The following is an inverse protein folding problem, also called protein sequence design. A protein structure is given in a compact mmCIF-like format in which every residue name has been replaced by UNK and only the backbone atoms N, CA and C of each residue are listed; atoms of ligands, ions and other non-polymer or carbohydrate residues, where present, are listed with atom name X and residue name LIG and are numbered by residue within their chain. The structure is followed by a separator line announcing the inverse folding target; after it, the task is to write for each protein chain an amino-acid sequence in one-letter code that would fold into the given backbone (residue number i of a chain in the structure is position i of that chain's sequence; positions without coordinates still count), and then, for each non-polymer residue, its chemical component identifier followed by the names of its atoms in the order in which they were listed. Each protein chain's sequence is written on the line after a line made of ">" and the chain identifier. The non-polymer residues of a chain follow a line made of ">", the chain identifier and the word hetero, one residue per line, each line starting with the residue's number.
data_IF_090905866666
#
_entry.id   IF_090905866666
#
_cell.length_a   1.000
_cell.length_b   1.000
_cell.length_c   1.000
_cell.angle_alpha   90.00
_cell.angle_beta   90.00
_cell.angle_gamma   90.00
#
_symmetry.space_group_name_H-M   'P 1'
#
loop_
_entity.id
_entity.type
_entity.pdbx_description
1 polymer ?
#
# COMPACT_ATOMS: atom_id res chain seq x y z
N UNK A 1 -33.97 37.58 -49.78
CA UNK A 1 -35.10 36.79 -49.91
C UNK A 1 -34.24 35.13 -50.11
N UNK A 2 -34.08 34.75 -49.00
CA UNK A 2 -33.54 32.96 -48.85
C UNK A 2 -33.87 32.12 -50.15
N UNK A 3 -32.97 31.58 -50.71
CA UNK A 3 -32.87 30.04 -51.29
C UNK A 3 -31.61 29.39 -51.75
N UNK A 4 -31.18 28.40 -51.21
CA UNK A 4 -30.61 26.89 -51.23
C UNK A 4 -29.51 26.67 -52.03
N UNK A 5 -28.76 25.81 -51.88
CA UNK A 5 -27.92 25.19 -52.90
C UNK A 5 -28.13 24.31 -53.89
N UNK A 6 -27.48 23.70 -54.93
CA UNK A 6 -27.31 22.23 -55.41
C UNK A 6 -26.21 21.93 -55.56
N UNK A 7 -25.17 20.59 -54.90
CA UNK A 7 -25.27 19.73 -56.05
C UNK A 7 -25.42 19.52 -57.69
N UNK A 8 -24.87 18.43 -58.36
CA UNK A 8 -24.41 16.93 -57.78
C UNK A 8 -23.59 16.72 -58.91
N UNK A 9 -21.99 15.64 -59.15
CA UNK A 9 -22.11 14.78 -60.18
C UNK A 9 -21.85 15.56 -61.78
N UNK A 10 -21.01 14.37 -62.80
CA UNK A 10 -20.13 13.50 -62.76
C UNK A 10 -19.94 13.13 -64.21
N UNK A 11 -18.57 12.91 -64.68
CA UNK A 11 -18.25 11.90 -65.77
C UNK A 11 -16.51 12.50 -65.86
N UNK A 12 -15.73 11.01 -65.11
CA UNK A 12 -15.99 9.76 -66.44
C UNK A 12 -15.06 10.67 -68.19
N UNK A 13 -13.84 10.29 -68.20
CA UNK A 13 -13.16 8.77 -68.82
C UNK A 13 -11.72 9.12 -69.03
N UNK A 14 -11.11 8.23 -68.34
CA UNK A 14 -9.64 7.82 -69.40
C UNK A 14 -8.63 7.35 -69.19
N UNK A 15 -7.43 6.54 -69.88
CA UNK A 15 -6.33 6.08 -69.25
C UNK A 15 -5.24 6.41 -69.95
N UNK A 16 -3.87 6.28 -69.97
CA UNK A 16 -2.68 6.15 -70.43
C UNK A 16 -1.55 6.27 -69.52
N UNK A 17 -0.51 5.20 -69.85
CA UNK A 17 0.26 4.77 -69.28
C UNK A 17 1.94 4.86 -69.94
N UNK A 18 2.95 4.31 -69.25
CA UNK A 18 4.41 4.62 -69.46
C UNK A 18 4.99 5.56 -69.66
N UNK A 19 6.58 5.85 -69.27
CA UNK A 19 7.64 5.00 -69.08
C UNK A 19 8.47 5.77 -67.91
N UNK A 20 9.41 4.37 -67.52
CA UNK A 20 10.87 4.94 -66.76
C UNK A 20 11.89 5.49 -67.78
N UNK A 21 13.29 6.05 -67.35
CA UNK A 21 14.12 5.69 -66.38
C UNK A 21 14.75 6.90 -66.00
N UNK A 22 16.54 6.77 -65.53
CA UNK A 22 16.86 6.26 -64.29
C UNK A 22 18.14 6.29 -63.87
N UNK A 23 18.67 6.71 -62.81
CA UNK A 23 20.21 7.03 -62.23
C UNK A 23 20.62 8.38 -62.01
N UNK A 24 21.10 8.92 -61.19
CA UNK A 24 22.60 8.22 -60.37
C UNK A 24 22.54 8.35 -58.86
N UNK A 25 23.30 8.42 -58.24
CA UNK A 25 24.32 6.87 -58.16
C UNK A 25 24.78 7.46 -56.42
N UNK A 26 25.66 5.96 -55.76
CA UNK A 26 26.25 6.20 -54.10
C UNK A 26 25.82 6.47 -53.42
N UNK A 27 26.02 5.30 -52.39
CA UNK A 27 25.52 5.73 -50.85
C UNK A 27 25.53 3.95 -50.29
N UNK A 28 26.86 3.49 -50.53
CA UNK A 28 26.80 2.14 -49.66
C UNK A 28 27.06 2.29 -48.45
N UNK A 29 26.11 2.19 -47.62
CA UNK A 29 25.97 1.81 -46.30
C UNK A 29 26.19 0.57 -45.70
N UNK A 30 26.25 -0.23 -44.89
CA UNK A 30 26.04 -1.39 -44.89
C UNK A 30 24.66 -1.39 -44.14
N UNK A 31 23.40 -1.89 -44.26
CA UNK A 31 22.99 -2.52 -43.36
C UNK A 31 22.74 -3.42 -42.42
N UNK A 32 23.77 -2.89 -41.92
CA UNK A 32 23.20 -4.06 -40.40
C UNK A 32 22.33 -4.66 -39.89
N UNK A 33 21.34 -5.29 -40.37
CA UNK A 33 19.84 -6.20 -39.54
C UNK A 33 20.24 -5.78 -38.29
N UNK A 34 19.80 -5.15 -37.81
CA UNK A 34 19.84 -4.91 -35.87
C UNK A 34 18.28 -5.12 -36.07
N UNK A 35 18.65 -6.29 -35.43
CA UNK A 35 17.32 -7.22 -34.77
C UNK A 35 16.68 -6.10 -34.08
N UNK A 36 15.67 -5.98 -34.05
CA UNK A 36 14.20 -4.95 -33.24
C UNK A 36 13.99 -6.47 -32.69
N UNK A 37 14.71 -6.81 -31.82
CA UNK A 37 14.20 -7.36 -30.68
C UNK A 37 13.02 -6.66 -30.17
N UNK A 38 11.81 -7.17 -29.97
CA UNK A 38 10.73 -6.92 -29.42
C UNK A 38 11.38 -6.90 -28.21
N UNK A 39 11.62 -6.24 -27.63
CA UNK A 39 11.80 -6.12 -26.10
C UNK A 39 9.98 -5.61 -25.97
N UNK A 40 9.36 -7.19 -25.39
CA UNK A 40 8.41 -6.93 -24.22
C UNK A 40 8.52 -5.87 -23.56
N UNK A 41 7.27 -5.32 -23.19
CA UNK A 41 7.45 -4.61 -21.78
C UNK A 41 7.60 -6.00 -20.84
N UNK A 42 8.90 -5.27 -20.21
CA UNK A 42 9.49 -6.54 -19.08
C UNK A 42 8.21 -6.31 -17.95
N UNK A 43 7.18 -7.49 -17.71
CA UNK A 43 6.53 -7.30 -16.74
C UNK A 43 6.87 -7.29 -15.99
N UNK A 44 7.03 -5.61 -15.22
CA UNK A 44 7.33 -5.62 -13.92
C UNK A 44 7.26 -6.48 -13.02
N UNK A 45 7.74 -7.59 -12.51
CA UNK A 45 7.57 -8.48 -11.57
C UNK A 45 6.69 -7.17 -10.30
N UNK A 46 5.79 -7.13 -10.23
CA UNK A 46 4.85 -6.30 -9.37
C UNK A 46 5.96 -6.63 -7.85
N UNK A 47 6.88 -5.95 -7.46
CA UNK A 47 6.86 -5.87 -5.94
C UNK A 47 5.98 -5.70 -5.32
N UNK A 48 6.71 -6.61 -4.08
CA UNK A 48 5.59 -6.27 -3.03
C UNK A 48 5.30 -5.15 -2.74
N UNK A 49 4.58 -4.83 -3.41
CA UNK A 49 4.17 -3.32 -3.43
C UNK A 49 3.71 -3.05 -1.70
N UNK A 50 4.38 -1.35 -1.14
CA UNK A 50 3.93 -0.94 -0.18
C UNK A 50 2.22 -0.61 -0.37
N UNK A 51 1.40 -0.78 0.65
CA UNK A 51 0.20 -0.25 0.58
C UNK A 51 0.02 1.30 -0.18
N UNK A 52 0.18 1.46 -1.47
CA UNK A 52 -0.24 3.37 -1.84
C UNK A 52 -1.65 3.21 -1.99
N UNK A 53 -2.12 4.57 -2.07
CA UNK A 53 -3.61 5.17 -2.01
C UNK A 53 -4.04 4.60 -2.97
N UNK A 54 -3.54 4.59 -3.97
CA UNK A 54 -4.31 4.19 -5.34
C UNK A 54 -4.66 2.45 -4.95
N UNK A 55 -3.80 1.65 -4.28
CA UNK A 55 -3.87 0.32 -3.86
C UNK A 55 -4.89 0.20 -2.76
N UNK A 56 -5.49 1.12 -1.92
CA UNK A 56 -6.68 1.04 -1.14
C UNK A 56 -8.07 1.54 -1.70
N UNK A 57 -7.78 2.24 -2.49
CA UNK A 57 -8.89 2.75 -3.78
C UNK A 57 -9.25 1.78 -5.10
N UNK A 58 -8.43 0.82 -5.21
CA UNK A 58 -8.70 -0.13 -6.25
C UNK A 58 -9.20 -1.25 -5.46
N UNK A 59 -8.73 -1.60 -3.97
CA UNK A 59 -9.25 -2.84 -3.53
C UNK A 59 -10.56 -2.36 -2.59
N UNK A 60 -10.88 -0.54 -2.42
CA UNK A 60 -12.13 -0.35 -2.01
C UNK A 60 -13.45 -0.91 -3.41
N UNK A 61 -13.23 -0.80 -4.63
CA UNK A 61 -13.73 -0.97 -5.88
C UNK A 61 -13.94 -2.12 -5.81
N UNK A 62 -13.29 -3.47 -5.42
CA UNK A 62 -14.06 -4.50 -5.79
C UNK A 62 -14.89 -5.50 -5.32
N UNK A 63 -15.28 -4.94 -4.41
CA UNK A 63 -17.07 -5.13 -3.48
C UNK A 63 -17.89 -4.37 -3.91
N UNK A 64 -18.00 -4.04 -5.55
CA UNK A 64 -18.61 -3.57 -6.79
C UNK A 64 -19.82 -2.41 -6.20
N UNK A 65 -19.16 -1.51 -5.19
CA UNK A 65 -20.11 0.02 -4.76
C UNK A 65 -21.09 0.38 -5.33
N UNK A 66 -22.21 0.66 -4.80
CA UNK A 66 -23.12 1.13 -5.63
C UNK A 66 -24.33 0.52 -6.80
N UNK A 67 -23.52 -0.76 -6.82
CA UNK A 67 -24.33 -1.65 -8.10
C UNK A 67 -24.87 -3.05 -7.34
N UNK A 68 -26.03 -3.61 -8.09
CA UNK A 68 -26.43 -5.06 -7.79
C UNK A 68 -25.59 -6.22 -7.41
N UNK A 69 -24.65 -6.25 -8.08
CA UNK A 69 -23.49 -7.11 -7.17
C UNK A 69 -22.86 -6.66 -6.66
N UNK A 70 -23.00 -5.72 -5.56
CA UNK A 70 -22.04 -5.12 -4.22
C UNK A 70 -22.27 -6.30 -3.15
N UNK A 71 -21.33 -6.40 -2.45
CA UNK A 71 -21.41 -7.36 -1.38
C UNK A 71 -22.02 -7.17 -0.21
N UNK A 72 -23.26 -7.60 0.13
CA UNK A 72 -24.00 -7.33 1.25
C UNK A 72 -23.64 -6.93 2.59
N UNK A 73 -24.20 -6.21 3.82
CA UNK A 73 -23.61 -5.97 4.88
C UNK A 73 -24.20 -6.96 6.04
N UNK A 74 -23.22 -7.68 6.63
CA UNK A 74 -23.48 -8.45 7.86
C UNK A 74 -22.69 -8.42 8.58
N UNK A 75 -22.33 -8.34 9.56
CA UNK A 75 -21.77 -8.25 11.04
C UNK A 75 -20.83 -10.14 11.31
N UNK A 76 -21.58 -10.85 10.49
CA UNK A 76 -21.54 -11.91 11.13
C UNK A 76 -21.19 -12.82 9.51
N UNK A 77 -21.08 -12.25 8.49
CA UNK A 77 -20.83 -13.24 7.10
C UNK A 77 -19.12 -12.27 6.80
N UNK A 78 -18.86 -13.19 6.01
CA UNK A 78 -17.23 -13.20 5.46
C UNK A 78 -17.31 -13.11 3.55
N UNK A 79 -16.74 -12.18 3.25
CA UNK A 79 -16.34 -11.87 1.37
C UNK A 79 -14.73 -12.27 1.41
N UNK A 80 -13.85 -13.07 0.56
CA UNK A 80 -12.68 -13.38 0.59
C UNK A 80 -11.82 -13.30 1.88
N UNK A 81 -12.49 -14.12 3.06
CA UNK A 81 -11.89 -13.98 4.11
C UNK A 81 -11.82 -12.93 5.04
N UNK A 82 -12.55 -11.80 4.61
CA UNK A 82 -12.80 -10.17 5.29
C UNK A 82 -14.76 -10.46 6.04
N UNK A 83 -14.68 -9.87 7.03
CA UNK A 83 -16.21 -9.74 7.58
C UNK A 83 -16.87 -8.58 6.65
N UNK A 84 -18.21 -9.14 6.52
CA UNK A 84 -18.98 -8.15 5.98
C UNK A 84 -19.67 -6.65 6.66
N UNK A 85 -18.70 -6.08 7.32
CA UNK A 85 -19.02 -5.21 8.01
C UNK A 85 -18.20 -3.70 7.82
N UNK A 86 -18.34 -2.80 8.40
CA UNK A 86 -18.10 -1.61 8.44
C UNK A 86 -16.19 -1.27 8.16
N UNK A 87 -15.85 -2.37 9.04
CA UNK A 87 -14.57 -2.13 9.68
C UNK A 87 -13.88 -3.60 9.07
N UNK A 88 -14.32 -4.61 8.73
CA UNK A 88 -14.15 -5.62 7.59
C UNK A 88 -13.57 -5.29 6.24
N UNK A 89 -14.66 -4.36 5.46
CA UNK A 89 -14.27 -3.49 4.24
C UNK A 89 -13.57 -2.61 4.32
N UNK A 90 -13.42 -1.65 5.50
CA UNK A 90 -12.19 -1.23 5.71
C UNK A 90 -10.81 -1.73 5.57
N UNK A 91 -10.79 -2.66 6.67
CA UNK A 91 -9.57 -3.87 6.60
C UNK A 91 -9.06 -4.15 5.37
N UNK A 92 -10.44 -4.67 4.08
CA UNK A 92 -9.84 -5.34 3.30
C UNK A 92 -9.10 -4.37 2.47
N UNK A 93 -9.89 -2.93 2.35
CA UNK A 93 -9.27 -1.61 1.30
C UNK A 93 -8.01 -1.63 1.75
N UNK A 94 -7.32 -1.49 3.19
CA UNK A 94 -5.88 -1.15 3.58
C UNK A 94 -5.40 -2.90 3.29
N UNK A 95 -5.60 -3.66 3.12
CA UNK A 95 -4.85 -4.98 2.77
C UNK A 95 -4.11 -5.31 4.18
N UNK A 96 -5.19 -5.16 5.11
CA UNK A 96 -4.45 -6.30 6.45
C UNK A 96 -5.21 -7.45 6.79
N UNK A 97 -4.34 -8.04 7.60
CA UNK A 97 -5.03 -10.07 7.33
C UNK A 97 -5.97 -10.23 7.86
N UNK A 98 -6.74 -10.84 6.78
CA UNK A 98 -7.93 -11.39 7.05
C UNK A 98 -7.71 -12.29 8.63
N UNK A 99 -9.03 -12.14 9.42
CA UNK A 99 -10.39 -11.47 8.83
C UNK A 99 -10.32 -10.10 9.06
N UNK A 100 -9.30 -9.24 9.41
CA UNK A 100 -9.43 -7.52 9.57
C UNK A 100 -10.00 -7.54 10.77
N UNK A 101 -9.51 -5.69 11.13
CA UNK A 101 -9.61 -5.45 12.69
C UNK A 101 -10.90 -5.37 12.88
N UNK A 102 -11.60 -4.53 14.01
CA UNK A 102 -12.81 -4.24 14.48
C UNK A 102 -12.33 -2.37 14.48
N UNK A 103 -13.73 -2.04 14.50
CA UNK A 103 -13.41 0.17 14.07
C UNK A 103 -12.90 0.25 15.38
N UNK A 104 -12.68 -0.18 16.34
CA UNK A 104 -11.86 0.84 17.46
C UNK A 104 -10.70 -0.08 17.39
N UNK A 105 -10.21 -1.08 16.70
CA UNK A 105 -8.48 -1.17 16.36
C UNK A 105 -8.19 -0.55 15.18
N UNK A 106 -8.90 -0.57 14.17
CA UNK A 106 -8.84 0.48 13.07
C UNK A 106 -8.85 2.18 13.96
N UNK A 107 -9.28 2.78 14.60
CA UNK A 107 -8.64 4.05 15.27
C UNK A 107 -7.44 3.47 16.08
N UNK A 108 -7.15 2.61 15.98
CA UNK A 108 -6.26 2.45 17.45
C UNK A 108 -5.04 3.10 16.86
N UNK A 109 -3.75 3.72 17.42
CA UNK A 109 -2.37 3.96 16.99
C UNK A 109 -1.58 2.73 16.69
N UNK A 110 -1.61 1.63 17.00
CA UNK A 110 -1.08 0.36 16.05
C UNK A 110 -1.71 0.31 14.93
N UNK A 111 -2.59 0.82 14.15
CA UNK A 111 -3.33 0.58 12.63
C UNK A 111 -3.36 1.94 12.13
N UNK A 112 -3.86 3.05 12.45
CA UNK A 112 -3.77 4.05 12.13
C UNK A 112 -3.28 5.38 12.90
N UNK A 113 -2.96 6.76 12.57
CA UNK A 113 -2.48 7.61 13.37
C UNK A 113 -3.93 8.86 12.93
N UNK A 114 -4.06 9.92 13.84
CA UNK A 114 -5.19 10.66 13.85
C UNK A 114 -4.56 11.84 13.06
N UNK A 115 -5.48 12.59 12.15
CA UNK A 115 -4.98 13.72 11.20
C UNK A 115 -6.27 14.60 11.69
N UNK A 116 -5.61 15.58 11.06
CA UNK A 116 -7.07 16.85 10.83
C UNK A 116 -7.87 16.43 9.85
N UNK A 117 -9.23 16.88 9.69
CA UNK A 117 -10.37 16.62 8.52
C UNK A 117 -9.84 16.93 7.15
N UNK A 118 -9.04 18.87 7.66
CA UNK A 118 -8.68 19.23 6.45
C UNK A 118 -7.60 18.42 5.74
N UNK A 119 -6.78 17.59 6.15
CA UNK A 119 -5.37 16.96 5.82
C UNK A 119 -5.75 15.30 5.15
N UNK A 120 -6.79 15.17 4.90
CA UNK A 120 -7.63 13.64 4.54
C UNK A 120 -7.17 13.84 2.53
N UNK A 121 -6.50 12.75 2.10
CA UNK A 121 -5.93 12.51 1.28
C UNK A 121 -6.78 10.88 0.94
N UNK A 122 -6.88 10.29 0.03
CA UNK A 122 -7.62 9.17 -0.78
C UNK A 122 -6.99 7.83 0.14
N UNK A 123 -7.40 7.68 0.27
CA UNK A 123 -7.19 6.18 1.45
C UNK A 123 -6.92 6.11 2.92
N UNK A 124 -7.08 7.46 3.50
CA UNK A 124 -7.82 7.90 4.42
C UNK A 124 -8.99 6.96 4.81
N UNK A 125 -9.31 7.20 6.44
CA UNK A 125 -10.24 6.72 7.28
C UNK A 125 -11.58 7.87 7.76
N UNK A 126 -12.74 8.20 7.59
CA UNK A 126 -13.21 8.82 9.20
C UNK A 126 -13.89 7.61 9.64
N UNK A 127 -13.27 7.76 10.95
CA UNK A 127 -13.95 6.76 11.85
C UNK A 127 -14.72 7.25 13.17
N UNK A 128 -16.34 6.56 13.36
CA UNK A 128 -16.74 6.92 14.21
C UNK A 128 -16.50 5.73 15.43
N UNK A 129 -15.55 5.78 16.30
CA UNK A 129 -15.31 4.64 17.26
C UNK A 129 -15.70 4.74 18.39
N UNK A 130 -16.69 5.37 18.97
CA UNK A 130 -17.86 5.78 19.97
C UNK A 130 -18.78 4.77 20.18
N UNK A 131 -19.34 4.16 21.08
CA UNK A 131 -20.47 3.40 21.23
C UNK A 131 -20.14 1.90 20.84
N UNK A 132 -20.94 1.21 20.06
CA UNK A 132 -20.81 -0.56 20.04
C UNK A 132 -21.18 -0.82 19.10
N UNK A 133 -20.96 -2.63 18.65
CA UNK A 133 -20.57 -2.68 17.46
C UNK A 133 -22.13 -2.53 16.71
N UNK A 134 -23.18 -1.74 16.97
CA UNK A 134 -24.08 -1.41 15.79
C UNK A 134 -24.38 0.07 15.45
N UNK A 135 -23.38 0.94 16.40
CA UNK A 135 -23.44 2.29 16.06
C UNK A 135 -21.50 2.95 15.67
N UNK A 136 -20.70 1.89 15.91
CA UNK A 136 -19.30 2.50 15.52
C UNK A 136 -19.62 2.36 13.98
N UNK A 137 -18.75 3.10 13.25
CA UNK A 137 -18.52 3.06 12.08
C UNK A 137 -17.45 3.40 11.35
N UNK A 138 -17.24 3.36 10.07
CA UNK A 138 -15.86 3.73 9.64
C UNK A 138 -16.19 3.55 7.48
N UNK A 139 -15.38 4.81 6.89
CA UNK A 139 -15.18 4.84 5.74
C UNK A 139 -14.34 5.18 5.18
N UNK A 140 -13.83 4.93 3.77
CA UNK A 140 -12.69 4.94 3.52
C UNK A 140 -13.11 6.41 2.54
N UNK A 141 -12.43 7.76 2.33
CA UNK A 141 -12.04 8.81 1.81
C UNK A 141 -11.72 8.68 0.83
N UNK A 142 -12.42 8.69 -0.46
CA UNK A 142 -11.73 9.10 -2.01
C UNK A 142 -10.78 10.76 -2.26
N UNK A 143 -12.15 11.18 -2.33
CA UNK A 143 -11.61 12.97 -2.48
C UNK A 143 -12.66 13.89 -1.96
N UNK A 144 -12.78 15.39 -1.96
CA UNK A 144 -13.23 16.20 -1.54
C UNK A 144 -14.62 16.33 -2.89
N UNK A 145 -15.49 16.30 -2.61
CA UNK A 145 -16.43 16.30 -3.33
C UNK A 145 -16.75 17.83 -3.98
N UNK A 146 -15.89 19.23 -3.45
CA UNK A 146 -16.45 20.47 -3.88
C UNK A 146 -15.02 21.28 -3.11
N UNK A 147 -14.71 22.39 -3.59
CA UNK A 147 -13.45 22.94 -3.35
C UNK A 147 -13.52 23.49 -1.62
N UNK A 148 -14.74 23.48 -1.14
CA UNK A 148 -14.95 24.28 0.11
C UNK A 148 -14.93 22.99 1.37
N UNK A 149 -14.00 21.63 0.92
CA UNK A 149 -14.25 20.78 1.80
C UNK A 149 -15.35 20.49 2.44
N UNK A 150 -16.83 21.02 2.36
CA UNK A 150 -18.19 20.80 2.82
C UNK A 150 -19.02 19.48 2.55
N UNK A 151 -18.01 18.45 1.97
CA UNK A 151 -18.42 17.28 1.63
C UNK A 151 -17.62 16.28 0.76
N UNK A 152 -17.78 15.00 0.78
CA UNK A 152 -16.54 14.22 0.34
C UNK A 152 -17.25 12.79 -0.31
N UNK A 153 -16.62 12.19 -1.47
CA UNK A 153 -16.91 11.10 -1.78
C UNK A 153 -15.59 10.61 -1.10
N UNK A 154 -17.03 8.79 -0.48
CA UNK A 154 -16.08 7.48 -0.07
C UNK A 154 -16.59 6.37 -0.08
N UNK A 155 -16.32 5.55 -0.04
CA UNK A 155 -16.15 4.23 -0.01
C UNK A 155 -16.71 3.39 1.43
N UNK A 156 -18.28 2.95 1.79
CA UNK A 156 -18.46 2.28 3.21
C UNK A 156 -19.32 1.24 2.83
N UNK A 157 -19.22 0.29 3.79
CA UNK A 157 -20.38 -0.88 3.75
C UNK A 157 -21.16 -0.82 4.91
N UNK A 158 -22.37 -0.52 4.22
CA UNK A 158 -22.75 0.09 5.11
C UNK A 158 -24.29 -0.47 5.67
N UNK A 159 -24.85 -0.95 6.86
CA UNK A 159 -25.73 -1.31 7.19
C UNK A 159 -26.91 -1.41 6.64
N UNK A 160 -28.04 -2.21 6.29
CA UNK A 160 -29.33 -2.44 5.35
C UNK A 160 -28.83 -2.33 4.16
N UNK A 161 -27.81 -1.72 3.63
CA UNK A 161 -27.49 -2.10 1.64
C UNK A 161 -26.49 -2.59 1.19
N UNK A 162 -25.23 -2.54 1.81
CA UNK A 162 -24.31 -3.29 1.49
C UNK A 162 -22.88 -2.43 1.17
N UNK A 163 -21.92 -2.41 0.31
CA UNK A 163 -20.89 -1.44 -0.35
C UNK A 163 -21.32 -0.46 -1.03
N UNK A 164 -20.97 0.20 -1.11
CA UNK A 164 -21.63 1.71 -1.25
C UNK A 164 -20.26 2.69 -2.19
N UNK A 165 -20.64 3.74 -2.12
CA UNK A 165 -19.70 5.18 -3.14
C UNK A 165 -20.84 6.43 -3.14
N UNK A 166 -20.68 6.84 -2.19
CA UNK A 166 -21.38 8.10 -2.28
C UNK A 166 -21.06 9.71 -1.56
N UNK A 167 -21.24 10.58 -1.51
CA UNK A 167 -20.94 11.59 -0.96
C UNK A 167 -21.30 11.51 0.38
N UNK A 168 -20.38 12.50 1.51
CA UNK A 168 -20.78 11.92 2.88
C UNK A 168 -20.09 13.22 3.60
N UNK A 169 -20.49 13.88 4.50
CA UNK A 169 -20.39 14.65 5.92
C UNK A 169 -19.99 14.50 7.17
N UNK A 170 -19.66 13.27 6.89
CA UNK A 170 -19.22 12.36 8.59
C UNK A 170 -17.91 12.98 9.28
N UNK A 171 -17.54 13.61 10.14
CA UNK A 171 -16.68 14.43 10.93
C UNK A 171 -16.52 16.17 10.26
N UNK A 172 -17.10 16.45 9.21
CA UNK A 172 -17.29 17.91 9.18
C UNK A 172 -17.78 18.94 9.95
N UNK A 173 -19.30 18.07 10.74
CA UNK A 173 -20.02 19.28 11.60
C UNK A 173 -19.00 18.87 13.02
N UNK A 174 -19.20 20.70 13.51
CA UNK A 174 -18.39 20.27 15.10
C UNK A 174 -19.13 19.92 16.11
N UNK A 175 -18.24 19.19 16.65
CA UNK A 175 -18.99 17.69 18.00
C UNK A 175 -19.21 16.39 17.30
N UNK A 176 -18.67 16.58 15.91
CA UNK A 176 -19.03 14.78 15.57
C UNK A 176 -18.49 14.34 16.19
N UNK A 177 -18.47 12.71 16.11
CA UNK A 177 -17.72 11.99 16.65
C UNK A 177 -16.91 11.34 15.96
N UNK A 178 -17.20 11.09 14.44
CA UNK A 178 -16.22 10.65 13.49
C UNK A 178 -15.14 11.76 13.33
N UNK A 179 -13.91 11.03 13.40
CA UNK A 179 -12.98 11.64 13.07
C UNK A 179 -11.45 11.20 12.37
N UNK A 180 -11.00 11.61 11.41
CA UNK A 180 -9.90 11.66 10.69
C UNK A 180 -8.66 11.05 11.14
N UNK A 181 -8.27 9.69 10.23
CA UNK A 181 -7.21 9.14 10.54
C UNK A 181 -6.52 8.68 9.25
N UNK A 182 -4.84 8.47 9.41
CA UNK A 182 -4.06 8.08 8.19
C UNK A 182 -3.87 6.59 8.71
N UNK A 183 -4.40 5.65 7.33
CA UNK A 183 -3.82 4.40 7.61
C UNK A 183 -2.39 4.44 7.88
N UNK A 184 -1.93 3.76 8.50
CA UNK A 184 -0.50 3.34 8.53
C UNK A 184 0.45 3.02 7.88
N UNK A 185 -0.59 2.13 7.13
CA UNK A 185 -0.01 1.25 5.83
C UNK A 185 0.43 1.97 4.64
N UNK A 186 -0.57 3.23 5.11
CA UNK A 186 -0.23 4.37 3.58
C UNK A 186 1.49 5.38 3.64
N UNK A 187 2.37 5.04 4.92
CA UNK A 187 3.18 5.85 5.38
C UNK A 187 4.51 4.66 5.40
N UNK A 188 4.76 3.49 5.47
CA UNK A 188 5.01 2.89 5.93
C UNK A 188 5.17 1.86 7.47
N UNK A 189 4.10 2.68 8.39
CA UNK A 189 4.83 2.88 9.95
C UNK A 189 3.44 1.84 10.30
N UNK A 190 2.73 0.49 9.82
CA UNK A 190 1.77 0.12 9.98
C UNK A 190 1.29 -1.23 9.28
N UNK A 191 2.07 -2.00 9.56
CA UNK A 191 1.35 -3.48 9.02
C UNK A 191 0.53 -4.00 8.11
N UNK A 192 0.88 -2.96 6.34
CA UNK A 192 1.13 -4.67 5.56
C UNK A 192 1.70 -5.44 5.78
N UNK A 193 1.96 -6.74 5.76
CA UNK A 193 2.61 -7.60 5.89
C UNK A 193 3.88 -7.20 5.51
N UNK A 194 4.63 -6.40 5.88
CA UNK A 194 6.11 -5.93 5.47
C UNK A 194 6.96 -6.77 4.85
N UNK A 195 7.13 -6.43 3.70
CA UNK A 195 8.19 -6.93 2.53
C UNK A 195 9.55 -7.18 3.55
N UNK A 196 9.74 -8.71 3.42
CA UNK A 196 10.81 -9.22 3.69
C UNK A 196 12.39 -9.28 3.42
N UNK A 197 12.78 -7.98 4.39
CA UNK A 197 14.01 -7.27 4.14
C UNK A 197 14.91 -8.60 4.63
N UNK A 198 16.35 -8.98 3.58
CA UNK A 198 16.71 -10.32 3.91
C UNK A 198 18.27 -9.48 4.58
N UNK A 199 18.29 -10.24 5.50
CA UNK A 199 19.59 -9.45 6.33
C UNK A 199 20.49 -10.56 6.74
N UNK A 200 21.78 -10.46 6.55
CA UNK A 200 23.02 -11.54 7.15
C UNK A 200 23.47 -11.31 8.58
N UNK A 201 23.72 -11.98 9.41
CA UNK A 201 24.03 -11.83 10.70
C UNK A 201 25.25 -12.27 11.20
N UNK A 202 26.41 -11.97 11.72
CA UNK A 202 27.41 -12.39 11.55
C UNK A 202 27.59 -13.43 12.76
N UNK A 203 26.78 -13.63 13.80
CA UNK A 203 26.51 -14.41 14.92
C UNK A 203 24.82 -14.29 15.44
N UNK A 204 25.16 -15.32 16.33
CA UNK A 204 23.73 -15.63 17.33
C UNK A 204 23.25 -14.28 18.25
N UNK A 205 22.27 -13.58 17.64
CA UNK A 205 21.80 -12.17 18.04
C UNK A 205 20.75 -12.85 19.01
N UNK A 206 20.47 -12.05 20.37
CA UNK A 206 19.25 -11.89 21.19
C UNK A 206 18.64 -11.13 20.97
N UNK A 207 17.16 -11.02 20.72
CA UNK A 207 16.07 -11.01 20.36
C UNK A 207 15.41 -10.51 22.05
N UNK A 208 14.53 -8.65 21.48
CA UNK A 208 14.05 -8.10 23.09
C UNK A 208 12.47 -7.78 22.47
N UNK A 209 12.20 -7.23 24.23
CA UNK A 209 10.77 -7.40 23.68
C UNK A 209 10.50 -5.91 22.69
N UNK A 210 11.50 -4.90 22.95
CA UNK A 210 11.53 -3.66 22.78
C UNK A 210 12.87 -3.53 22.03
N UNK A 211 13.33 -2.02 21.79
CA UNK A 211 14.59 -1.75 20.91
C UNK A 211 15.35 -1.18 22.44
N UNK A 212 15.71 -1.95 23.21
CA UNK A 212 16.86 -2.19 24.20
C UNK A 212 17.16 -3.63 24.65
N UNK A 213 17.65 -3.67 25.87
CA UNK A 213 18.70 -4.73 26.40
C UNK A 213 17.86 -5.30 27.60
N UNK A 214 16.60 -4.62 28.00
CA UNK A 214 16.18 -5.28 29.30
C UNK A 214 15.26 -6.35 29.13
N UNK A 215 14.00 -6.83 28.14
CA UNK A 215 13.85 -7.91 28.41
C UNK A 215 14.18 -9.07 27.21
N UNK A 216 14.68 -9.98 27.23
CA UNK A 216 15.52 -10.90 26.27
C UNK A 216 14.36 -11.96 26.22
N UNK A 217 13.62 -12.18 25.04
CA UNK A 217 12.36 -13.29 24.53
C UNK A 217 13.09 -14.04 23.41
N UNK A 218 14.60 -14.29 23.37
CA UNK A 218 15.34 -15.55 22.82
C UNK A 218 16.19 -15.45 21.83
N UNK A 219 16.41 -16.21 20.84
CA UNK A 219 17.59 -16.19 19.99
C UNK A 219 17.29 -15.80 18.41
N UNK A 220 17.55 -14.53 17.81
CA UNK A 220 17.81 -15.12 16.39
C UNK A 220 19.51 -15.41 15.70
N UNK A 221 19.39 -17.07 14.97
CA UNK A 221 20.57 -17.63 14.73
C UNK A 221 21.14 -16.48 13.55
N UNK A 222 22.49 -17.28 13.59
CA UNK A 222 23.59 -16.40 12.55
C UNK A 222 23.19 -17.28 11.60
N UNK A 223 23.24 -16.49 10.35
CA UNK A 223 22.62 -16.16 8.87
C UNK A 223 22.31 -15.71 8.15
N UNK A 224 21.37 -15.86 7.15
CA UNK A 224 20.48 -15.26 6.37
C UNK A 224 19.32 -14.52 6.89
N UNK A 225 18.86 -13.74 7.44
CA UNK A 225 17.52 -14.06 8.41
C UNK A 225 16.37 -12.80 7.51
N UNK A 226 15.16 -12.65 8.10
CA UNK A 226 14.22 -12.06 6.77
C UNK A 226 13.90 -10.79 8.38
N UNK A 227 13.96 -9.17 8.27
CA UNK A 227 13.59 -8.32 9.22
C UNK A 227 12.39 -7.52 8.78
N UNK A 228 11.35 -6.63 9.04
CA UNK A 228 10.25 -6.62 8.94
C UNK A 228 10.46 -4.79 8.88
N UNK A 229 10.99 -4.43 9.76
CA UNK A 229 11.33 -2.88 9.73
C UNK A 229 12.64 -2.39 11.05
N UNK A 230 12.88 -0.90 10.87
CA UNK A 230 13.97 -1.02 11.81
C UNK A 230 13.63 0.12 12.70
N UNK A 231 13.37 0.38 13.80
CA UNK A 231 13.52 1.49 14.61
C UNK A 231 15.03 1.98 15.49
N UNK A 232 14.69 3.21 16.04
CA UNK A 232 15.41 3.95 17.14
C UNK A 232 16.07 3.68 18.68
N UNK A 233 16.55 2.95 19.09
CA UNK A 233 16.55 2.63 20.28
C UNK A 233 17.53 3.19 21.11
N UNK A 234 18.36 1.66 22.35
CA UNK A 234 19.19 1.87 23.16
C UNK A 234 20.45 1.76 22.12
N UNK A 235 21.52 2.28 22.22
CA UNK A 235 23.01 1.74 21.91
C UNK A 235 23.52 0.22 21.63
N UNK A 236 23.92 -0.33 21.24
CA UNK A 236 24.55 -1.65 21.11
C UNK A 236 26.07 -1.06 20.72
N UNK A 237 27.05 -1.28 21.96
CA UNK A 237 28.42 -1.25 21.06
C UNK A 237 29.42 -2.44 21.80
N UNK A 238 30.32 -2.47 21.08
CA UNK A 238 31.34 -3.68 21.45
C UNK A 238 32.58 -3.32 20.50
N UNK A 239 33.66 -2.80 21.50
CA UNK A 239 34.60 -1.85 21.06
C UNK A 239 34.53 -0.50 20.14
N UNK A 240 34.82 -0.39 18.99
CA UNK A 240 34.63 0.43 18.03
C UNK A 240 33.36 0.37 17.55
N UNK A 241 32.43 -0.71 17.21
CA UNK A 241 31.64 -0.73 16.76
C UNK A 241 30.51 -0.57 17.30
N UNK A 242 29.09 -0.09 16.95
CA UNK A 242 27.89 0.64 17.62
C UNK A 242 27.00 0.42 16.54
N UNK A 243 25.61 0.30 17.33
CA UNK A 243 24.51 0.49 16.10
C UNK A 243 23.29 1.03 16.89
N UNK A 244 22.48 1.88 16.83
CA UNK A 244 21.25 2.49 17.56
C UNK A 244 19.85 1.99 16.79
N UNK A 245 19.91 1.37 15.52
CA UNK A 245 18.96 0.74 14.98
C UNK A 245 18.92 -0.67 15.42
N UNK A 246 17.42 -1.32 15.86
CA UNK A 246 16.81 -2.31 15.93
C UNK A 246 15.83 -2.71 15.24
N UNK A 247 16.31 -3.88 14.70
CA UNK A 247 15.44 -5.07 13.67
C UNK A 247 14.26 -5.66 14.45
N UNK A 248 12.91 -5.52 13.57
CA UNK A 248 12.16 -6.41 14.18
C UNK A 248 11.56 -7.62 13.59
N UNK A 249 11.75 -8.42 14.19
CA UNK A 249 11.49 -9.96 13.32
C UNK A 249 11.38 -10.97 14.18
N UNK A 250 11.11 -12.45 13.57
CA UNK A 250 10.84 -13.26 14.53
C UNK A 250 11.81 -14.25 14.77
N UNK A 251 12.04 -14.50 15.82
CA UNK A 251 13.27 -15.78 16.63
C UNK A 251 13.05 -16.93 16.40
N UNK A 252 14.40 -17.86 16.02
CA UNK A 252 14.36 -19.32 15.57
C UNK A 252 14.40 -19.90 16.96
N UNK A 253 14.29 -19.27 18.21
CA UNK A 253 14.63 -19.59 19.41
C UNK A 253 13.61 -19.07 20.35
N UNK A 254 12.88 -19.53 21.24
CA UNK A 254 11.86 -18.19 22.16
C UNK A 254 12.43 -19.00 23.61
N UNK A 255 12.62 -18.15 24.46
CA UNK A 255 12.55 -18.81 25.74
C UNK A 255 11.43 -19.18 26.53
N UNK A 256 11.44 -19.70 27.50
CA UNK A 256 10.15 -20.22 28.14
C UNK A 256 9.52 -18.89 28.62
N UNK A 257 7.73 -19.04 28.47
CA UNK A 257 7.31 -17.89 28.94
C UNK A 257 7.72 -16.68 27.90
N UNK A 258 8.27 -16.67 26.67
CA UNK A 258 8.45 -15.18 25.84
C UNK A 258 7.81 -15.56 24.68
N UNK A 259 7.90 -14.19 24.20
CA UNK A 259 7.45 -14.25 22.78
C UNK A 259 8.44 -13.79 21.99
N UNK A 260 8.82 -14.73 20.81
CA UNK A 260 10.00 -15.06 19.56
C UNK A 260 9.03 -13.99 18.30
N UNK A 261 7.82 -13.69 18.54
CA UNK A 261 7.12 -13.59 17.28
C UNK A 261 7.76 -11.46 17.38
N UNK A 262 8.21 -10.70 16.30
CA UNK A 262 7.98 -9.22 16.23
C UNK A 262 8.45 -8.96 17.72
N UNK A 263 9.64 -9.93 17.86
CA UNK A 263 10.90 -9.16 18.45
C UNK A 263 11.90 -7.95 18.01
N UNK A 264 12.58 -7.65 18.85
CA UNK A 264 13.82 -6.65 18.11
C UNK A 264 14.96 -7.23 18.64
N UNK A 265 16.01 -7.32 17.40
CA UNK A 265 17.32 -7.23 17.37
C UNK A 265 18.12 -6.49 16.98
N UNK A 266 19.19 -5.90 17.62
CA UNK A 266 20.58 -4.87 16.92
C UNK A 266 20.87 -4.96 15.56
N UNK A 267 20.62 -3.69 15.34
CA UNK A 267 21.44 -4.18 13.56
C UNK A 267 22.88 -4.02 13.49
N UNK A 268 23.50 -3.72 15.13
CA UNK A 268 24.65 -4.18 15.13
C UNK A 268 25.55 -5.40 14.51
N UNK A 269 24.35 -6.45 15.28
CA UNK A 269 24.44 -7.88 14.26
C UNK A 269 24.89 -8.17 12.58
N UNK A 270 24.47 -6.91 12.13
CA UNK A 270 24.28 -6.76 10.63
C UNK A 270 26.11 -7.23 10.18
N UNK A 271 25.97 -7.80 9.23
CA UNK A 271 27.18 -8.62 8.56
C UNK A 271 28.02 -7.60 7.16
N UNK A 272 27.37 -6.79 7.06
CA UNK A 272 27.60 -5.87 6.02
C UNK A 272 27.54 -4.38 5.83
N UNK A 273 27.14 -3.80 7.04
CA UNK A 273 27.00 -2.31 7.44
C UNK A 273 27.86 -2.11 8.86
N UNK A 274 28.00 -0.97 8.84
CA UNK A 274 29.05 -0.05 9.53
C UNK A 274 27.92 0.24 10.86
N UNK A 275 28.64 1.14 11.58
CA UNK A 275 28.20 2.05 12.46
C UNK A 275 26.54 2.90 12.04
N UNK A 276 25.51 2.83 13.35
CA UNK A 276 23.99 2.93 12.57
C UNK A 276 23.96 2.83 11.30
N UNK A 277 23.90 1.70 10.72
CA UNK A 277 23.27 1.84 9.27
C UNK A 277 22.48 0.48 9.81
N UNK A 278 21.81 1.06 9.04
CA UNK A 278 20.36 -0.63 8.62
C UNK A 278 19.81 -0.83 7.42
N UNK A 279 20.33 -1.46 6.67
CA UNK A 279 20.15 -1.78 5.32
C UNK A 279 19.80 -3.77 5.09
N UNK A 280 19.31 -3.88 3.95
CA UNK A 280 19.00 -5.05 3.53
C UNK A 280 20.50 -5.65 3.02
N UNK A 281 20.10 -6.68 2.52
CA UNK A 281 21.34 -7.88 1.80
C UNK A 281 21.68 -6.98 0.28
N UNK A 282 20.98 -6.27 -0.17
CA UNK A 282 21.11 -5.47 -1.52
C UNK A 282 21.59 -4.36 -1.17
N UNK A 283 20.99 -3.68 -0.39
CA UNK A 283 21.84 -2.27 0.19
C UNK A 283 20.89 -1.58 0.76
N UNK A 284 19.36 -1.90 0.06
CA UNK A 284 18.75 -1.13 0.70
C UNK A 284 18.52 -0.52 2.09
N UNK A 285 17.77 0.78 2.12
CA UNK A 285 17.81 0.68 3.66
C UNK A 285 15.91 0.23 4.38
N UNK A 286 16.42 -0.03 5.30
CA UNK A 286 15.05 -1.17 6.28
C UNK A 286 14.42 0.15 6.79
N UNK A 287 12.87 -0.05 6.16
CA UNK A 287 11.88 0.84 6.58
C UNK A 287 11.47 1.38 8.09
N UNK A 288 11.22 2.09 8.38
CA UNK A 288 10.84 2.44 9.85
C UNK A 288 9.80 1.65 10.20
N UNK A 289 9.79 1.12 11.39
CA UNK A 289 8.51 0.95 12.84
C UNK A 289 7.86 1.86 13.08
#
# INVERSE_FOLDING_TARGET
>A
MSSKRPFIRCAITGVAVVSVASFTAAGALTASAATIASRSPHSGRATAADVTRESVIARAKTWNPGTPQRVPYNQHAYHNGYRTDCSGYASMALGLKPPGVNTVTLASPSVSSPIAMSALLPGDLVIDAIGDSNTRHAVIFEQWANPGHTSYWAYEQRGGYGTDHRVLTYGLKAGSQFHAYRPRVLGGGGNPSPGKFWVDTFSNATGYREPNTNDPQGTLNKGTNYVYCRMWGAEVRHGGDFNHWWLRTDLDRTNPGKNGNGAYVSAYYLAKWGNDEAKDNSGQDIPNC
#
